data_IF_213337371036
#
_entry.id   IF_213337371036
#
_cell.length_a   1.000
_cell.length_b   1.000
_cell.length_c   1.000
_cell.angle_alpha   90.00
_cell.angle_beta   90.00
_cell.angle_gamma   90.00
#
_symmetry.space_group_name_H-M   'P 1'
#
loop_
_entity.id
_entity.type
_entity.pdbx_description
1 polymer ?
#
# COMPACT_ATOMS: atom_id res chain seq x y z
N UNK A 1 10.96 -17.05 -15.55
CA UNK A 1 11.02 -15.94 -14.66
C UNK A 1 9.66 -15.83 -14.91
N UNK A 2 8.81 -16.42 -13.63
CA UNK A 2 7.57 -15.92 -12.82
C UNK A 2 7.44 -14.32 -12.72
N UNK A 3 6.36 -13.76 -13.83
CA UNK A 3 6.69 -12.23 -13.28
C UNK A 3 5.97 -12.12 -11.45
N UNK A 4 6.53 -10.85 -10.96
CA UNK A 4 5.04 -10.89 -10.04
C UNK A 4 4.06 -10.38 -10.52
N UNK A 5 3.10 -11.17 -9.55
CA UNK A 5 1.72 -10.21 -9.83
C UNK A 5 1.97 -8.54 -9.37
N UNK A 6 1.55 -7.67 -10.15
CA UNK A 6 1.20 -6.46 -9.21
C UNK A 6 0.36 -6.29 -8.16
N UNK A 7 0.76 -5.40 -7.46
CA UNK A 7 0.56 -5.30 -5.57
C UNK A 7 0.09 -4.10 -5.64
N UNK A 8 -1.71 -3.74 -5.93
CA UNK A 8 -2.31 -2.82 -6.04
C UNK A 8 -2.93 -2.59 -4.62
N UNK A 9 -3.27 -3.87 -4.04
CA UNK A 9 -3.41 -2.96 -2.16
C UNK A 9 -3.05 -4.31 -1.11
N UNK A 10 -2.70 -3.76 -0.60
CA UNK A 10 -1.99 -4.95 0.57
C UNK A 10 -3.17 -4.99 1.70
N UNK A 11 -3.07 -6.05 1.66
CA UNK A 11 -4.29 -6.82 2.89
C UNK A 11 -3.58 -7.60 4.21
N UNK A 12 -2.75 -6.41 5.18
CA UNK A 12 -1.95 -7.68 6.31
C UNK A 12 -3.37 -7.60 7.28
N UNK A 13 -3.71 -9.05 7.61
CA UNK A 13 -4.46 -9.48 8.93
C UNK A 13 -3.79 -8.58 10.38
N UNK A 14 -2.63 -9.20 9.93
CA UNK A 14 -1.64 -9.19 11.67
C UNK A 14 -1.88 -8.28 12.16
N UNK A 15 -1.48 -6.71 11.35
CA UNK A 15 -1.30 -5.37 11.39
C UNK A 15 -2.73 -4.57 11.34
N UNK A 16 -3.17 -3.33 12.28
CA UNK A 16 -3.64 -2.50 11.88
C UNK A 16 -3.45 -1.58 10.71
N UNK A 17 -4.47 -1.36 10.27
CA UNK A 17 -4.09 -0.72 8.74
C UNK A 17 -4.25 0.73 9.21
N UNK A 18 -3.94 1.82 9.57
CA UNK A 18 -3.56 3.18 9.96
C UNK A 18 -4.21 3.97 8.41
N UNK A 19 -3.48 4.10 7.54
CA UNK A 19 -3.88 5.33 6.07
C UNK A 19 -3.94 4.01 4.92
N UNK A 20 -4.62 4.81 3.99
CA UNK A 20 -4.34 4.29 2.50
C UNK A 20 -4.31 5.74 1.72
N UNK A 21 -3.11 6.10 0.89
CA UNK A 21 -2.76 7.22 0.42
C UNK A 21 -2.59 6.49 -1.25
N UNK A 22 -2.85 7.01 -1.72
CA UNK A 22 -2.70 7.29 -3.55
C UNK A 22 -1.69 6.14 -3.68
N UNK A 23 -0.76 5.90 -3.61
CA UNK A 23 0.38 5.00 -3.09
C UNK A 23 0.66 3.74 -2.47
N UNK A 24 0.65 4.31 -1.40
CA UNK A 24 1.26 3.85 -0.36
C UNK A 24 -0.16 2.89 0.85
N UNK A 25 0.21 2.61 1.29
CA UNK A 25 -0.45 1.53 2.66
C UNK A 25 0.59 1.51 3.67
N UNK A 26 -0.24 2.45 5.00
CA UNK A 26 0.33 2.26 5.87
C UNK A 26 0.00 1.22 7.43
N UNK A 27 0.24 0.87 8.09
CA UNK A 27 -0.04 -0.43 9.19
C UNK A 27 0.89 0.57 10.27
N UNK A 28 0.10 -0.22 11.73
CA UNK A 28 0.79 0.26 12.86
C UNK A 28 1.37 -0.96 13.21
N UNK A 29 2.74 -0.91 13.59
CA UNK A 29 3.94 -1.71 14.47
C UNK A 29 3.89 -1.54 16.09
N UNK A 30 2.81 -1.72 16.60
CA UNK A 30 3.14 -1.56 18.04
C UNK A 30 2.61 0.19 18.04
N UNK A 31 3.09 0.94 19.16
CA UNK A 31 2.61 2.15 19.22
C UNK A 31 3.30 3.65 18.66
N UNK A 32 4.92 2.80 18.16
CA UNK A 32 5.71 4.09 17.82
C UNK A 32 6.09 4.14 16.92
N UNK A 33 5.82 3.05 15.68
CA UNK A 33 6.43 2.56 14.73
C UNK A 33 5.36 2.15 13.20
N UNK A 34 5.53 2.56 12.47
CA UNK A 34 5.06 2.40 11.47
C UNK A 34 5.41 1.64 9.86
N UNK A 35 4.77 0.73 9.44
CA UNK A 35 4.74 -0.01 8.45
C UNK A 35 4.46 0.62 7.74
N UNK A 36 5.32 1.28 5.71
CA UNK A 36 4.77 1.33 4.71
C UNK A 36 4.44 0.63 3.51
N UNK A 37 3.54 0.51 2.93
CA UNK A 37 4.38 -0.87 1.74
C UNK A 37 3.48 0.58 0.53
N UNK A 38 4.43 0.33 -0.15
CA UNK A 38 4.53 1.14 -1.67
C UNK A 38 4.12 -0.05 -2.35
N UNK A 39 2.51 0.21 -3.12
CA UNK A 39 1.90 -0.56 -3.96
C UNK A 39 2.45 -0.58 -5.28
N UNK A 40 2.18 -0.67 -6.38
CA UNK A 40 2.54 -0.51 -7.55
C UNK A 40 1.13 0.46 -8.36
N UNK A 41 0.30 0.93 -7.10
CA UNK A 41 -0.75 1.91 -8.12
C UNK A 41 0.03 3.81 -8.35
N UNK A 42 -0.17 3.75 -9.47
CA UNK A 42 0.23 5.20 -9.62
C UNK A 42 -0.38 5.94 -9.71
N UNK A 43 -0.07 7.88 -9.63
CA UNK A 43 -1.00 8.77 -9.55
C UNK A 43 -0.57 10.02 -10.69
N UNK A 44 -1.35 10.56 -11.28
CA UNK A 44 -1.40 11.62 -12.21
C UNK A 44 -2.82 12.66 -12.57
N UNK A 45 -2.51 13.75 -11.98
CA UNK A 45 -3.23 14.88 -12.24
C UNK A 45 -4.34 14.73 -11.06
N UNK A 46 -3.95 14.04 -10.23
CA UNK A 46 -4.55 13.73 -8.59
C UNK A 46 -5.84 12.81 -8.83
N UNK A 47 -5.41 12.39 -9.70
CA UNK A 47 -5.96 10.99 -9.92
C UNK A 47 -4.74 9.33 -9.79
N UNK A 48 -6.02 8.30 -9.02
CA UNK A 48 -5.10 7.18 -8.86
C UNK A 48 -5.50 6.11 -10.56
N UNK A 49 -4.69 5.47 -10.99
CA UNK A 49 -4.39 5.10 -12.37
C UNK A 49 -5.07 4.01 -11.65
N UNK A 50 -5.81 3.18 -12.44
CA UNK A 50 -6.46 1.41 -12.15
C UNK A 50 -6.15 0.21 -13.70
N UNK A 51 -4.97 0.73 -14.09
CA UNK A 51 -5.02 0.17 -15.12
C UNK A 51 -3.40 -1.09 -14.62
#
# INVERSE_FOLDING_TARGET
MTASDALHTSTLHSLPLLARGKVRDNYAVGDDRILMVASDRISAFDVIMNE
#
